data_IF_379980195009
#
_entry.id   IF_379980195009
#
_cell.length_a   1.000
_cell.length_b   1.000
_cell.length_c   1.000
_cell.angle_alpha   90.00
_cell.angle_beta   90.00
_cell.angle_gamma   90.00
#
_symmetry.space_group_name_H-M   'P 1'
#
loop_
_entity.id
_entity.type
_entity.pdbx_description
1 polymer ?
#
# COMPACT_ATOMS: atom_id res chain seq x y z
N UNK A 1 8.12 12.99 11.12
CA UNK A 1 7.22 12.27 9.03
C UNK A 1 5.95 12.60 9.04
N UNK A 2 5.04 13.04 10.40
CA UNK A 2 3.80 12.68 10.29
C UNK A 2 3.08 14.41 9.72
N UNK A 3 3.81 15.33 10.21
CA UNK A 3 3.22 16.72 10.24
C UNK A 3 3.69 17.12 7.99
N UNK A 4 4.93 16.97 7.64
CA UNK A 4 5.71 16.91 6.96
C UNK A 4 5.29 16.07 5.04
N UNK A 5 4.63 14.82 5.46
CA UNK A 5 3.63 14.29 4.86
C UNK A 5 2.17 14.23 4.71
N UNK A 6 1.52 14.23 6.04
CA UNK A 6 0.41 14.06 6.19
C UNK A 6 -0.37 15.24 5.71
N UNK A 7 0.08 16.30 5.84
CA UNK A 7 -0.69 17.43 5.50
C UNK A 7 -0.34 17.90 4.08
N UNK A 8 1.20 17.88 3.78
CA UNK A 8 1.33 18.07 2.30
C UNK A 8 0.93 17.07 1.29
N UNK A 9 0.27 15.62 1.68
CA UNK A 9 -0.49 14.81 1.19
C UNK A 9 -2.29 15.38 0.81
N UNK A 10 -2.73 15.72 2.17
CA UNK A 10 -4.05 16.63 2.09
C UNK A 10 -4.11 17.13 1.07
N UNK A 11 -2.73 18.21 1.39
CA UNK A 11 -2.85 19.43 0.35
C UNK A 11 -2.88 19.11 -1.49
N UNK A 12 -2.02 18.67 -1.90
CA UNK A 12 -1.31 18.27 -2.94
C UNK A 12 -1.92 17.05 -3.81
N UNK A 13 -2.52 16.04 -3.08
CA UNK A 13 -3.22 14.74 -3.66
C UNK A 13 -4.30 14.98 -2.66
N UNK A 14 -5.48 15.34 -2.33
CA UNK A 14 -6.54 15.21 -1.91
C UNK A 14 -7.45 13.86 -2.06
N UNK A 15 -7.42 13.37 -3.74
CA UNK A 15 -7.65 12.37 -4.42
C UNK A 15 -7.04 11.16 -4.40
N UNK A 16 -6.22 11.33 -3.78
CA UNK A 16 -5.32 9.82 -2.78
C UNK A 16 -5.27 9.66 -1.43
N UNK A 17 -6.95 8.50 -1.06
CA UNK A 17 -6.60 8.59 0.03
C UNK A 17 -4.96 7.62 0.37
N UNK A 18 -4.96 7.93 1.97
CA UNK A 18 -3.42 7.53 2.58
C UNK A 18 -3.67 6.79 3.96
N UNK A 19 -2.64 5.67 4.30
CA UNK A 19 -2.69 5.86 6.13
C UNK A 19 -1.65 5.34 6.09
N UNK A 20 -1.33 6.50 7.09
CA UNK A 20 0.19 6.42 8.36
C UNK A 20 0.11 5.59 9.47
N UNK A 21 1.38 5.22 9.60
CA UNK A 21 1.52 4.64 10.62
C UNK A 21 3.53 4.71 11.35
N UNK A 22 3.35 5.42 12.35
CA UNK A 22 4.48 5.89 12.62
C UNK A 22 6.05 6.23 11.42
N UNK A 23 6.54 5.30 10.67
CA UNK A 23 7.66 5.70 9.70
C UNK A 23 7.05 4.67 8.18
N UNK A 24 6.06 3.75 8.59
CA UNK A 24 5.45 3.31 7.35
C UNK A 24 4.18 4.17 6.61
N UNK A 25 3.99 4.16 5.67
CA UNK A 25 2.73 4.97 4.80
C UNK A 25 2.35 4.09 3.56
N UNK A 26 1.18 4.01 3.14
CA UNK A 26 0.29 3.25 2.15
C UNK A 26 -0.59 4.66 1.54
N UNK A 27 0.03 5.16 0.42
CA UNK A 27 -0.88 5.50 -0.44
C UNK A 27 -1.59 4.97 -1.77
N UNK A 28 -3.03 5.42 -1.74
CA UNK A 28 -3.96 4.55 -2.87
C UNK A 28 -3.95 5.82 -4.01
N UNK A 29 -3.82 4.85 -4.95
CA UNK A 29 -3.84 5.98 -6.40
C UNK A 29 -4.97 5.03 -7.05
N UNK A 30 -5.13 5.49 -8.42
CA UNK A 30 -6.55 4.82 -8.94
C UNK A 30 -5.93 4.26 -10.16
N UNK A 31 -4.51 4.63 -10.77
CA UNK A 31 -3.72 3.96 -12.00
C UNK A 31 -2.34 4.23 -11.40
N UNK A 32 -1.80 3.60 -12.20
CA UNK A 32 -0.05 3.51 -12.54
C UNK A 32 0.65 4.71 -12.77
N UNK A 33 -0.03 5.25 -13.55
CA UNK A 33 0.25 6.86 -14.13
C UNK A 33 0.24 7.86 -12.87
N UNK A 34 -0.79 7.67 -12.34
CA UNK A 34 -1.36 8.73 -10.76
C UNK A 34 -0.33 7.80 -9.67
N UNK A 35 0.54 6.57 -9.68
CA UNK A 35 0.64 6.33 -8.65
C UNK A 35 2.56 6.94 -8.90
N UNK A 36 3.02 6.87 -10.22
CA UNK A 36 4.22 6.93 -10.34
C UNK A 36 4.43 8.67 -10.62
N UNK A 37 3.20 9.91 -10.72
CA UNK A 37 3.60 10.98 -10.45
C UNK A 37 3.50 11.65 -9.09
N UNK A 38 2.31 10.56 -7.94
CA UNK A 38 2.37 11.26 -6.67
C UNK A 38 3.92 10.30 -6.04
N UNK A 39 4.23 9.09 -6.27
CA UNK A 39 5.48 8.57 -6.06
C UNK A 39 7.19 9.82 -6.54
N UNK A 40 7.27 10.34 -7.37
CA UNK A 40 7.96 11.21 -7.72
C UNK A 40 7.89 12.29 -7.14
N UNK A 41 6.85 12.75 -6.88
CA UNK A 41 6.56 14.32 -6.32
C UNK A 41 6.82 14.03 -4.48
N UNK A 42 6.56 13.13 -4.35
CA UNK A 42 6.65 12.33 -2.73
C UNK A 42 8.20 12.56 -2.53
N UNK A 43 9.07 11.91 -3.47
CA UNK A 43 10.38 12.13 -3.18
C UNK A 43 11.26 13.41 -3.04
N UNK A 44 10.57 14.05 -3.70
CA UNK A 44 10.99 15.70 -4.01
C UNK A 44 10.89 15.93 -2.63
N UNK A 45 9.84 15.73 -2.51
CA UNK A 45 9.09 16.80 -1.05
C UNK A 45 9.97 16.06 0.31
N UNK A 46 10.21 14.61 0.32
CA UNK A 46 11.02 14.15 1.56
C UNK A 46 12.58 14.55 1.55
N UNK A 47 12.88 14.95 0.02
CA UNK A 47 14.49 15.03 0.42
C UNK A 47 14.49 17.17 0.90
N UNK A 48 13.67 17.59 0.62
CA UNK A 48 13.31 19.01 1.09
C UNK A 48 13.30 18.92 2.06
N UNK A 49 13.13 18.04 3.71
CA UNK A 49 12.27 17.82 4.28
C UNK A 49 13.89 16.81 5.39
N UNK A 50 14.67 16.93 4.40
CA UNK A 50 15.96 16.32 4.78
C UNK A 50 15.73 14.58 5.03
N UNK A 51 14.67 13.70 4.68
CA UNK A 51 14.38 12.56 4.43
C UNK A 51 14.53 12.04 2.89
N UNK A 52 14.79 10.76 2.84
CA UNK A 52 15.04 9.74 2.04
C UNK A 52 14.49 9.04 1.91
N UNK A 53 13.57 8.68 0.85
CA UNK A 53 12.82 7.52 0.90
C UNK A 53 13.60 6.18 0.31
N UNK A 54 13.29 5.19 1.08
CA UNK A 54 13.84 4.24 0.91
C UNK A 54 13.93 3.19 -0.49
N UNK A 55 15.11 3.17 -1.09
CA UNK A 55 14.69 2.83 -2.50
C UNK A 55 13.69 1.16 -2.78
N UNK A 56 14.69 0.38 -1.87
CA UNK A 56 14.03 -0.85 -1.96
C UNK A 56 12.70 -0.93 -1.17
N UNK A 57 12.21 -0.42 -0.69
CA UNK A 57 11.05 -0.37 0.64
C UNK A 57 9.99 0.14 -0.46
N UNK A 58 9.89 1.43 -1.05
CA UNK A 58 9.27 2.20 -1.64
C UNK A 58 8.78 1.69 -3.24
N UNK A 59 7.54 0.65 -3.09
CA UNK A 59 7.27 0.10 -4.46
C UNK A 59 5.62 0.23 -4.63
N UNK A 60 5.87 0.84 -6.24
CA UNK A 60 4.21 0.54 -6.08
C UNK A 60 3.29 -0.59 -6.46
N UNK A 61 2.91 -1.16 -5.88
CA UNK A 61 1.86 -2.56 -5.77
C UNK A 61 0.75 -2.00 -6.53
N UNK A 62 0.43 -3.32 -7.23
CA UNK A 62 -0.45 -3.29 -8.22
C UNK A 62 -2.08 -4.36 -7.26
N UNK A 63 -2.61 -3.74 -6.99
CA UNK A 63 -3.78 -4.34 -6.22
C UNK A 63 -4.58 -5.72 -7.31
N UNK A 64 -4.11 -6.63 -7.00
CA UNK A 64 -4.54 -7.48 -8.34
C UNK A 64 -5.91 -8.15 -7.73
N UNK A 65 -7.14 -8.25 -8.70
CA UNK A 65 -8.48 -8.89 -8.32
C UNK A 65 -9.03 -9.66 -9.60
N UNK A 66 -10.36 -9.56 -9.07
CA UNK A 66 -10.90 -10.86 -10.15
C UNK A 66 -11.44 -9.92 -11.46
N UNK A 67 -10.95 -8.84 -11.27
CA UNK A 67 -11.58 -7.92 -12.72
C UNK A 67 -10.46 -7.57 -13.55
N UNK A 68 -9.13 -6.87 -12.16
CA UNK A 68 -7.86 -6.53 -12.67
C UNK A 68 -7.31 -7.63 -13.48
N UNK A 69 -6.79 -7.75 -14.75
CA UNK A 69 -6.08 -8.98 -15.25
C UNK A 69 -4.22 -8.37 -15.46
N UNK A 70 -4.10 -7.43 -15.02
CA UNK A 70 -2.70 -7.17 -15.24
C UNK A 70 -1.74 -7.90 -15.11
N UNK A 71 -1.07 -7.81 -15.58
CA UNK A 71 0.44 -8.34 -14.90
C UNK A 71 1.54 -6.86 -14.46
N UNK A 72 2.03 -7.36 -13.35
CA UNK A 72 2.40 -6.40 -12.65
C UNK A 72 4.07 -7.16 -11.69
N UNK A 73 4.82 -6.52 -11.93
CA UNK A 73 5.87 -7.06 -11.14
C UNK A 73 5.71 -6.96 -9.55
N UNK A 74 4.78 -6.20 -8.63
CA UNK A 74 4.41 -6.45 -7.76
C UNK A 74 3.09 -6.10 -7.29
N UNK A 75 2.72 -7.30 -6.68
CA UNK A 75 0.90 -7.30 -6.92
C UNK A 75 0.93 -8.07 -5.53
N UNK A 76 1.86 -7.73 -4.04
CA UNK A 76 1.48 -8.21 -2.98
C UNK A 76 2.70 -7.23 -2.01
N UNK A 77 1.81 -6.67 -0.34
CA UNK A 77 2.15 -5.79 0.07
C UNK A 77 2.28 -6.44 1.41
N UNK A 78 3.24 -5.96 2.87
CA UNK A 78 2.63 -5.92 4.26
C UNK A 78 2.23 -4.76 4.57
N UNK A 79 1.38 -4.53 5.61
CA UNK A 79 1.60 -3.26 6.89
C UNK A 79 0.91 -3.49 7.40
N UNK A 80 1.24 -3.29 8.59
CA UNK A 80 0.76 -3.56 10.06
C UNK A 80 0.79 -5.49 10.28
N UNK A 81 1.56 -6.16 10.08
CA UNK A 81 1.38 -7.34 10.44
C UNK A 81 0.81 -8.04 9.38
N UNK A 82 -0.15 -7.23 8.31
CA UNK A 82 -0.79 -7.86 7.58
C UNK A 82 -0.79 -7.86 5.92
N UNK A 83 -0.08 -9.04 5.62
CA UNK A 83 -0.02 -8.96 3.86
C UNK A 83 -1.44 -9.23 2.98
N UNK A 84 -0.87 -7.82 2.29
CA UNK A 84 -2.20 -7.77 1.25
C UNK A 84 -2.55 -8.62 -0.02
N UNK A 85 -3.28 -8.92 -0.54
CA UNK A 85 -3.00 -9.71 -1.95
C UNK A 85 -4.45 -10.48 -2.70
N UNK A 86 -4.42 -10.32 -3.85
CA UNK A 86 -5.30 -10.96 -4.16
C UNK A 86 -5.77 -12.58 -3.51
N UNK A 87 -6.92 -12.72 -3.12
CA UNK A 87 -7.12 -13.90 -2.22
C UNK A 87 -8.68 -14.30 -2.66
N UNK A 88 -9.16 -15.35 -2.68
CA UNK A 88 -10.59 -15.92 -2.81
C UNK A 88 -11.29 -15.39 -1.80
N UNK A 89 -12.31 -14.42 -2.14
CA UNK A 89 -13.25 -13.95 -0.81
C UNK A 89 -14.44 -14.53 -0.83
N UNK A 90 -15.19 -15.06 0.29
CA UNK A 90 -16.54 -15.40 -0.17
C UNK A 90 -17.69 -13.93 0.32
N UNK A 91 -18.54 -13.76 -0.14
CA UNK A 91 -19.39 -12.95 -0.36
C UNK A 91 -20.72 -13.55 0.28
N UNK A 92 -21.49 -12.74 0.96
CA UNK A 92 -22.44 -13.38 1.90
C UNK A 92 -23.55 -13.81 0.89
N UNK A 93 -23.91 -14.27 -0.19
CA UNK A 93 -24.78 -14.37 -0.75
C UNK A 93 -23.99 -15.78 -1.49
N UNK A 94 -22.61 -16.18 -0.73
CA UNK A 94 -21.96 -17.73 -0.74
C UNK A 94 -21.24 -17.78 -2.40
N UNK A 95 -21.02 -16.81 -3.21
CA UNK A 95 -20.35 -16.94 -4.42
C UNK A 95 -18.67 -16.21 -3.87
N UNK A 96 -18.33 -16.63 -4.76
CA UNK A 96 -16.65 -16.63 -3.78
C UNK A 96 -16.25 -15.94 -5.58
N UNK A 97 -15.22 -14.96 -4.94
CA UNK A 97 -14.46 -13.75 -6.04
C UNK A 97 -13.24 -13.69 -5.77
N UNK A 98 -12.75 -13.33 -6.24
CA UNK A 98 -11.40 -12.80 -5.98
C UNK A 98 -10.80 -11.08 -5.68
N UNK A 99 -10.98 -11.24 -4.36
CA UNK A 99 -10.12 -10.08 -3.87
C UNK A 99 -8.89 -9.42 -3.32
N UNK A 100 -8.95 -8.06 -3.49
CA UNK A 100 -7.58 -7.71 -2.91
C UNK A 100 -7.85 -7.63 -1.12
N UNK A 101 -7.46 -8.40 -0.60
CA UNK A 101 -7.56 -8.29 0.60
C UNK A 101 -6.58 -8.58 2.09
N UNK A 102 -6.75 -8.19 3.19
CA UNK A 102 -5.88 -8.72 4.45
C UNK A 102 -5.52 -10.10 5.00
N UNK A 103 -4.92 -10.46 5.25
CA UNK A 103 -4.45 -11.98 5.90
C UNK A 103 -2.88 -11.72 6.93
N UNK A 104 -3.38 -12.11 7.97
CA UNK A 104 -1.89 -12.30 8.60
C UNK A 104 -0.51 -12.52 7.94
N UNK A 105 0.57 -12.06 8.61
CA UNK A 105 1.69 -12.05 7.84
C UNK A 105 1.93 -13.44 8.24
N UNK A 106 3.25 -13.67 7.66
CA UNK A 106 3.69 -14.81 8.09
C UNK A 106 4.68 -14.82 9.39
N UNK A 107 5.02 -13.99 9.21
CA UNK A 107 5.90 -13.21 10.28
C UNK A 107 5.46 -12.73 11.75
N UNK A 108 3.75 -12.24 11.76
CA UNK A 108 2.90 -12.13 12.81
C UNK A 108 2.20 -13.79 13.46
N UNK A 109 1.78 -14.32 12.22
CA UNK A 109 1.95 -15.82 12.56
C UNK A 109 2.62 -16.36 13.15
N UNK A 110 4.32 -16.53 13.08
CA UNK A 110 5.23 -17.11 13.38
C UNK A 110 5.34 -16.43 15.31
N UNK A 111 5.11 -15.16 15.02
CA UNK A 111 5.77 -14.38 16.43
C UNK A 111 4.10 -14.46 17.72
N UNK A 112 3.13 -15.08 17.10
CA UNK A 112 1.71 -15.31 17.78
C UNK A 112 2.27 -17.04 18.34
N UNK A 113 2.75 -18.10 17.30
CA UNK A 113 3.13 -19.23 18.02
C UNK A 113 3.92 -19.85 18.70
N UNK A 114 4.77 -18.56 19.12
CA UNK A 114 6.09 -18.73 19.89
C UNK A 114 5.40 -18.23 21.36
N UNK A 115 4.18 -18.26 21.56
CA UNK A 115 3.65 -17.68 23.17
C UNK A 115 2.72 -19.18 23.50
#
# INVERSE_FOLDING_TARGET
MHYAFDLWMVREFPACPFECYADDAVVHCKSLAQARFVLDRLRKRMEQVGVSLHPEKTRIVYCKDGKRRGSHEHTEFTFLGFTFRARGVRARNGNVFTGFVPAASKDAIKKRARK
#
